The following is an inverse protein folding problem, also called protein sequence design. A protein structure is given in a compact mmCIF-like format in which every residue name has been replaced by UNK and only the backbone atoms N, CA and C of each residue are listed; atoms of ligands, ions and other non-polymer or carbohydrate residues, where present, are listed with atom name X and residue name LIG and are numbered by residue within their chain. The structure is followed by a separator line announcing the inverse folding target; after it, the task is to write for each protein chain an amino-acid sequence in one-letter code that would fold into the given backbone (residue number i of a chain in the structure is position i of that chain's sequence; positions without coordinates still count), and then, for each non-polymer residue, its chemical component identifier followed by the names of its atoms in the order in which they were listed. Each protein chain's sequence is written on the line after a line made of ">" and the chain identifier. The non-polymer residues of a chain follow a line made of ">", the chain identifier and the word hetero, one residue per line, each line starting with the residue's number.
data_IF_074999177715
#
_entry.id   IF_074999177715
#
_cell.length_a   1.000
_cell.length_b   1.000
_cell.length_c   1.000
_cell.angle_alpha   90.00
_cell.angle_beta   90.00
_cell.angle_gamma   90.00
#
_symmetry.space_group_name_H-M   'P 1'
#
loop_
_entity.id
_entity.type
_entity.pdbx_description
1 polymer ?
#
# COMPACT_ATOMS: atom_id res chain seq x y z
N UNK A 1 1.39 -10.57 -2.14
CA UNK A 1 1.84 -10.52 -1.22
C UNK A 1 1.71 -8.92 -0.46
N UNK A 2 0.38 -8.79 0.13
CA UNK A 2 0.32 -7.42 0.55
C UNK A 2 0.44 -7.55 2.57
N UNK A 3 0.04 -6.47 3.31
CA UNK A 3 0.26 -6.21 4.08
C UNK A 3 -1.18 -5.24 5.12
N UNK A 4 -1.27 -5.40 6.11
CA UNK A 4 -2.73 -4.55 6.81
C UNK A 4 -2.11 -4.51 8.26
N UNK A 5 -2.56 -3.19 8.47
CA UNK A 5 -2.28 -2.61 9.99
C UNK A 5 -3.80 -1.99 10.41
N UNK A 6 -3.72 -2.46 11.69
CA UNK A 6 -4.81 -1.55 12.54
C UNK A 6 -4.20 -0.52 13.37
N UNK A 7 -4.87 0.52 12.90
CA UNK A 7 -4.46 1.82 13.73
C UNK A 7 -5.05 2.22 14.79
N UNK A 8 -4.38 2.98 15.71
CA UNK A 8 -5.09 3.38 16.94
C UNK A 8 -7.06 3.50 17.25
N UNK A 9 -6.75 4.60 15.92
CA UNK A 9 -8.46 5.19 15.64
C UNK A 9 -9.27 4.02 15.68
N UNK A 10 -9.10 2.60 15.77
CA UNK A 10 -9.64 1.27 15.43
C UNK A 10 -9.86 0.72 13.51
N UNK A 11 -9.56 2.03 13.01
CA UNK A 11 -9.41 1.50 11.26
C UNK A 11 -8.83 0.54 11.00
N UNK A 12 -8.56 -0.79 9.97
CA UNK A 12 -7.59 -0.73 9.04
C UNK A 12 -6.57 -0.18 8.13
N UNK A 13 -5.65 -0.06 7.82
CA UNK A 13 -4.71 0.17 6.80
C UNK A 13 -4.36 -0.77 5.73
N UNK A 14 -4.80 -1.03 5.24
CA UNK A 14 -4.05 -2.03 3.95
C UNK A 14 -3.56 -1.73 2.31
N UNK A 15 -2.36 -2.22 2.50
CA UNK A 15 -1.50 -2.59 1.07
C UNK A 15 -1.61 -3.65 0.48
N UNK A 16 -2.75 -3.17 -0.80
CA UNK A 16 -2.69 -3.88 -1.71
C UNK A 16 -2.33 -4.32 -2.77
N UNK A 17 -0.81 -5.04 -2.36
CA UNK A 17 0.39 -5.15 -2.57
C UNK A 17 0.29 -5.04 -4.73
N UNK A 18 -0.38 -5.90 -5.12
CA UNK A 18 0.12 -6.51 -6.70
C UNK A 18 -0.93 -4.82 -7.67
N UNK A 19 -2.02 -4.39 -6.82
CA UNK A 19 -2.83 -3.25 -7.41
C UNK A 19 -1.80 -1.88 -7.71
N UNK A 20 -0.90 -1.96 -6.22
CA UNK A 20 -0.43 -0.50 -6.11
C UNK A 20 -1.70 0.15 -5.40
N UNK A 21 -2.69 -0.24 -4.57
CA UNK A 21 -3.42 0.32 -4.30
C UNK A 21 -3.53 0.37 -2.40
N UNK A 22 -3.41 1.14 -2.14
CA UNK A 22 -3.44 1.74 -0.61
C UNK A 22 -4.56 2.71 0.30
N UNK A 23 -5.22 1.53 1.32
CA UNK A 23 -6.91 1.87 1.24
C UNK A 23 -6.68 1.88 2.82
N UNK A 24 -7.44 2.87 3.77
CA UNK A 24 -8.05 2.59 5.04
C UNK A 24 -9.75 2.28 5.12
N UNK A 25 -9.62 1.31 5.93
CA UNK A 25 -11.70 0.77 6.16
C UNK A 25 -12.04 1.06 7.43
N UNK A 26 -12.90 1.07 8.06
CA UNK A 26 -13.81 1.48 9.22
C UNK A 26 -13.94 0.15 9.09
N UNK A 27 -14.07 -0.67 10.72
CA UNK A 27 -14.24 -1.78 11.88
C UNK A 27 -15.49 -2.20 10.47
N UNK A 28 -16.61 -1.40 9.99
CA UNK A 28 -17.53 -1.87 9.89
C UNK A 28 -17.65 -2.11 7.55
N UNK A 29 -16.26 -1.76 7.78
CA UNK A 29 -15.71 -2.35 6.14
C UNK A 29 -16.06 -1.23 5.52
N UNK A 30 -16.52 0.09 5.65
CA UNK A 30 -16.67 1.10 4.73
C UNK A 30 -14.99 1.86 4.43
N UNK A 31 -14.45 2.13 2.92
CA UNK A 31 -13.93 3.03 2.46
C UNK A 31 -13.66 4.42 3.15
N UNK A 32 -12.38 4.76 3.84
CA UNK A 32 -12.74 6.44 4.38
C UNK A 32 -11.49 6.98 3.98
N UNK A 33 -10.39 6.19 3.02
CA UNK A 33 -8.88 7.09 2.42
C UNK A 33 -8.67 6.09 1.50
N UNK A 34 -7.99 6.33 0.59
CA UNK A 34 -7.77 5.52 -0.47
C UNK A 34 -6.50 6.08 -1.32
N UNK A 35 -5.56 5.34 -1.84
CA UNK A 35 -4.75 5.90 -2.47
C UNK A 35 -3.91 5.03 -3.79
N UNK A 36 -3.96 5.16 -5.36
CA UNK A 36 -3.54 4.44 -6.01
C UNK A 36 -2.36 5.26 -6.07
N UNK A 37 -1.00 4.20 -6.20
CA UNK A 37 0.24 4.73 -6.83
C UNK A 37 0.22 4.73 -7.96
N UNK A 38 0.64 6.25 -8.43
CA UNK A 38 0.19 6.67 -10.12
C UNK A 38 1.69 6.00 -10.96
N UNK A 39 2.32 5.00 -10.31
CA UNK A 39 3.76 5.11 -11.16
C UNK A 39 4.32 3.83 -11.11
N UNK A 40 3.99 3.55 -12.63
CA UNK A 40 4.36 2.25 -13.62
C UNK A 40 5.32 1.87 -13.63
N UNK A 41 6.14 0.80 -13.84
CA UNK A 41 7.36 0.76 -14.53
C UNK A 41 7.55 -0.76 -14.49
N UNK A 42 8.04 -1.70 -15.59
CA UNK A 42 8.54 -2.91 -16.08
C UNK A 42 9.66 -3.13 -14.66
N UNK A 43 9.54 -4.72 -14.39
CA UNK A 43 10.64 -5.43 -13.57
C UNK A 43 11.88 -5.02 -14.94
N UNK A 44 12.99 -5.23 -14.07
CA UNK A 44 14.39 -5.31 -14.72
C UNK A 44 14.37 -7.43 -15.29
N UNK A 45 14.54 -7.10 -16.54
CA UNK A 45 14.80 -8.81 -17.16
C UNK A 45 15.47 -9.46 -16.86
N UNK A 46 16.35 -9.57 -15.92
CA UNK A 46 16.57 -10.74 -15.10
C UNK A 46 15.95 -11.03 -14.07
N UNK A 47 15.06 -10.09 -13.49
CA UNK A 47 13.68 -10.49 -12.28
C UNK A 47 12.97 -11.18 -13.16
N UNK A 48 12.07 -10.36 -14.33
CA UNK A 48 11.13 -10.86 -14.67
C UNK A 48 10.82 -11.91 -14.97
N UNK A 49 12.05 -12.33 -16.32
CA UNK A 49 12.52 -13.54 -17.19
C UNK A 49 11.20 -14.01 -17.77
N UNK A 50 10.68 -13.06 -18.36
CA UNK A 50 9.57 -13.72 -18.76
C UNK A 50 7.88 -13.98 -18.67
N UNK A 51 8.05 -13.55 -17.12
CA UNK A 51 6.81 -14.38 -16.47
C UNK A 51 6.02 -13.06 -15.86
N UNK A 52 6.13 -12.15 -15.46
CA UNK A 52 5.89 -11.13 -15.32
C UNK A 52 5.26 -10.40 -16.11
N UNK A 53 5.00 -9.76 -17.15
CA UNK A 53 4.10 -9.03 -18.74
C UNK A 53 4.12 -8.15 -17.80
N UNK A 54 4.29 -6.78 -18.88
CA UNK A 54 3.80 -5.41 -18.50
C UNK A 54 4.64 -4.23 -17.35
N UNK A 55 3.86 -2.92 -17.28
CA UNK A 55 3.95 -2.15 -16.40
C UNK A 55 3.46 -2.43 -14.84
N UNK A 56 4.04 -2.39 -13.98
CA UNK A 56 3.51 -2.32 -12.52
C UNK A 56 3.74 -1.57 -11.86
N UNK A 57 2.86 -1.13 -10.69
CA UNK A 57 3.13 0.04 -9.79
C UNK A 57 2.66 -0.82 -8.04
N UNK A 58 3.59 -1.93 -8.38
CA UNK A 58 3.05 -2.71 -6.94
C UNK A 58 4.06 -2.34 -5.23
N UNK A 59 3.28 -2.29 -4.37
CA UNK A 59 3.79 -1.89 -3.40
C UNK A 59 4.41 -3.28 -2.79
N UNK A 60 5.38 -3.74 -2.04
CA UNK A 60 5.36 -4.60 -1.08
C UNK A 60 4.64 -4.53 0.52
N UNK A 61 4.95 -3.52 0.80
CA UNK A 61 4.65 -3.22 2.54
C UNK A 61 3.91 -1.66 2.34
N UNK A 62 2.79 -0.89 3.31
CA UNK A 62 2.76 0.47 3.74
C UNK A 62 2.42 0.19 4.93
N UNK A 63 2.79 1.22 5.39
CA UNK A 63 2.33 1.62 7.07
C UNK A 63 2.26 3.10 7.26
N UNK A 64 1.07 3.69 7.99
CA UNK A 64 0.48 4.47 8.19
C UNK A 64 0.69 4.65 9.64
N UNK A 65 1.28 5.77 10.36
CA UNK A 65 1.63 6.53 11.71
C UNK A 65 0.39 7.59 12.02
N UNK A 66 0.13 7.73 12.82
CA UNK A 66 -0.39 8.65 13.66
C UNK A 66 0.25 10.38 13.94
N UNK A 67 0.33 11.65 13.28
CA UNK A 67 1.10 12.59 13.44
C UNK A 67 2.29 12.90 14.53
N UNK A 68 1.39 12.38 15.81
CA UNK A 68 2.21 12.22 17.17
C UNK A 68 3.25 11.26 17.25
N UNK A 69 3.03 10.31 16.30
CA UNK A 69 4.20 8.87 16.64
C UNK A 69 5.44 8.96 15.80
N UNK A 70 5.63 10.25 15.07
CA UNK A 70 6.59 10.51 14.27
C UNK A 70 7.37 11.97 14.96
N UNK A 71 8.16 11.91 16.01
CA UNK A 71 8.57 12.77 16.70
C UNK A 71 9.36 13.52 15.56
N UNK A 72 9.93 13.82 14.91
CA UNK A 72 10.88 14.28 14.07
C UNK A 72 9.82 14.83 12.84
N UNK A 73 8.95 14.39 12.55
CA UNK A 73 7.62 14.76 11.57
C UNK A 73 6.93 16.32 11.74
N UNK A 74 7.41 16.84 12.13
CA UNK A 74 6.89 18.49 13.01
C UNK A 74 7.79 19.54 12.34
#
# INVERSE_FOLDING_TARGET
>A
MGSAQRLANGNTFICESAFGRLFEVTPEGETVWEYIIPFFNEYPEHLSKGIIPGKQNSAFRAHRYAADAISWLK
#
